data_IF_795598178667
#
_entry.id   IF_795598178667
#
_cell.length_a   1.000
_cell.length_b   1.000
_cell.length_c   1.000
_cell.angle_alpha   90.00
_cell.angle_beta   90.00
_cell.angle_gamma   90.00
#
_symmetry.space_group_name_H-M   'P 1'
#
loop_
_entity.id
_entity.type
_entity.pdbx_description
1 polymer ?
#
# COMPACT_ATOMS: atom_id res chain seq x y z
N UNK A 1 -19.28 11.13 -6.84
CA UNK A 1 -20.09 10.87 -5.83
C UNK A 1 -18.52 10.49 -4.60
N UNK A 2 -18.61 10.99 -3.54
CA UNK A 2 -17.82 10.60 -2.60
C UNK A 2 -17.73 9.42 -2.25
N UNK A 3 -16.41 8.19 -2.62
CA UNK A 3 -16.26 6.72 -2.07
C UNK A 3 -16.68 6.46 -0.34
N UNK A 4 -17.47 5.90 0.40
CA UNK A 4 -16.63 5.51 1.34
C UNK A 4 -15.70 5.27 1.83
N UNK A 5 -15.52 5.61 3.34
CA UNK A 5 -14.18 4.83 4.02
C UNK A 5 -14.44 3.94 5.17
N UNK A 6 -14.09 2.63 4.81
CA UNK A 6 -14.46 1.47 5.73
C UNK A 6 -13.41 1.47 6.93
N UNK A 7 -13.63 1.52 8.13
CA UNK A 7 -12.70 1.22 9.40
C UNK A 7 -12.67 0.05 9.46
N UNK A 8 -12.14 -1.17 9.40
CA UNK A 8 -12.04 -2.59 9.77
C UNK A 8 -10.45 -3.09 10.78
N UNK A 9 -10.81 -3.98 11.48
CA UNK A 9 -10.04 -4.57 12.19
C UNK A 9 -9.90 -5.34 13.43
N UNK A 10 -8.78 -5.62 14.49
CA UNK A 10 -9.33 -6.00 15.70
C UNK A 10 -10.68 -5.07 16.81
N UNK A 11 -11.22 -5.91 17.44
CA UNK A 11 -11.91 -5.30 18.72
C UNK A 11 -10.76 -4.36 19.66
N UNK A 12 -10.92 -3.46 19.95
CA UNK A 12 -10.48 -2.27 20.91
C UNK A 12 -9.08 -1.75 19.72
N UNK A 13 -8.99 -1.84 18.33
CA UNK A 13 -8.36 -1.16 17.53
C UNK A 13 -8.95 0.35 17.23
N UNK A 14 -9.73 0.90 18.17
CA UNK A 14 -10.34 2.16 17.64
C UNK A 14 -11.17 2.75 16.81
N UNK A 15 -11.65 2.01 15.99
CA UNK A 15 -12.58 2.24 14.73
C UNK A 15 -13.65 3.02 15.04
N UNK A 16 -14.15 3.34 16.04
CA UNK A 16 -15.68 3.74 16.63
C UNK A 16 -14.53 5.34 16.42
N UNK A 17 -13.99 5.47 17.69
CA UNK A 17 -13.28 6.42 18.17
C UNK A 17 -12.61 7.12 16.68
N UNK A 18 -11.99 6.79 16.06
CA UNK A 18 -11.41 7.23 14.89
C UNK A 18 -11.86 7.17 13.78
N UNK A 19 -12.95 6.50 13.68
CA UNK A 19 -13.94 7.07 12.80
C UNK A 19 -14.43 8.36 13.01
N UNK A 20 -15.28 8.94 13.79
CA UNK A 20 -15.68 9.80 14.25
C UNK A 20 -15.25 11.22 14.64
N UNK A 21 -13.61 10.93 14.97
CA UNK A 21 -12.50 11.89 14.84
C UNK A 21 -12.56 12.48 13.00
N UNK A 22 -12.82 11.22 12.35
CA UNK A 22 -12.26 11.67 10.38
C UNK A 22 -13.55 12.13 10.20
N UNK A 23 -15.14 12.21 10.59
CA UNK A 23 -16.17 12.54 9.94
C UNK A 23 -16.24 14.06 10.57
N UNK A 24 -15.59 14.22 12.01
CA UNK A 24 -15.67 15.33 12.71
C UNK A 24 -15.07 16.39 11.81
N UNK A 25 -13.54 15.88 11.55
CA UNK A 25 -12.70 16.65 10.91
C UNK A 25 -12.60 16.89 9.73
N UNK A 26 -14.05 16.08 8.67
CA UNK A 26 -14.36 15.97 7.68
C UNK A 26 -15.38 16.44 6.95
N UNK A 27 -16.56 16.71 8.04
CA UNK A 27 -17.86 17.31 7.73
C UNK A 27 -18.41 15.52 7.60
N UNK A 28 -18.04 14.72 7.09
CA UNK A 28 -18.48 13.44 6.80
C UNK A 28 -19.15 12.54 7.84
N UNK A 29 -20.60 12.10 7.49
CA UNK A 29 -21.54 10.92 8.42
C UNK A 29 -20.77 10.01 8.82
N UNK A 30 -20.66 9.69 10.02
CA UNK A 30 -20.46 8.61 10.64
C UNK A 30 -21.42 7.68 10.72
N UNK A 31 -21.10 6.58 10.60
CA UNK A 31 -21.83 5.28 10.80
C UNK A 31 -21.04 4.06 11.38
N UNK A 32 -21.33 3.64 12.31
CA UNK A 32 -21.12 2.56 13.03
C UNK A 32 -22.03 1.12 13.04
N UNK A 33 -21.07 0.23 12.08
CA UNK A 33 -22.19 -0.99 11.94
C UNK A 33 -23.17 -1.61 13.14
N UNK A 34 -22.00 -1.92 14.22
CA UNK A 34 -22.74 -2.41 15.04
C UNK A 34 -24.21 -1.35 16.21
N UNK A 35 -24.26 -0.02 15.52
CA UNK A 35 -25.00 0.81 16.25
C UNK A 35 -26.40 0.58 15.20
N UNK A 36 -25.95 0.53 13.97
CA UNK A 36 -27.32 0.32 12.74
C UNK A 36 -28.21 -1.30 13.03
N UNK A 37 -27.17 -2.24 13.69
CA UNK A 37 -27.73 -3.87 13.87
C UNK A 37 -28.28 -3.19 14.95
N UNK A 38 -27.75 -2.73 15.81
CA UNK A 38 -28.87 -2.42 17.93
C UNK A 38 -30.18 -1.83 17.36
N UNK A 39 -29.62 -1.02 16.33
CA UNK A 39 -31.65 -0.08 16.10
C UNK A 39 -32.66 -1.03 15.99
N UNK A 40 -32.59 -2.42 15.53
CA UNK A 40 -33.55 -3.40 15.77
C UNK A 40 -33.86 -3.32 17.29
N UNK A 41 -33.54 -3.12 18.57
CA UNK A 41 -34.04 -3.39 19.48
C UNK A 41 -33.20 -4.43 20.46
N UNK A 42 -32.26 -5.30 19.81
CA UNK A 42 -31.17 -6.33 20.89
C UNK A 42 -29.75 -6.03 20.60
N UNK A 43 -29.02 -5.84 22.01
CA UNK A 43 -27.90 -5.58 22.00
C UNK A 43 -27.13 -6.48 20.92
N UNK A 44 -25.56 -6.41 19.84
CA UNK A 44 -25.07 -7.31 19.66
C UNK A 44 -23.92 -8.04 20.16
N UNK A 45 -24.08 -7.95 21.52
CA UNK A 45 -23.79 -9.26 22.80
C UNK A 45 -25.04 -10.51 22.83
N UNK A 46 -26.12 -9.88 22.60
CA UNK A 46 -27.03 -10.57 22.73
C UNK A 46 -27.44 -11.62 21.49
N UNK A 47 -27.11 -10.90 20.74
CA UNK A 47 -27.24 -11.25 19.15
C UNK A 47 -26.74 -12.69 18.89
N UNK A 48 -24.84 -12.10 19.05
CA UNK A 48 -24.24 -13.45 18.70
C UNK A 48 -23.87 -14.19 19.86
N UNK A 49 -25.18 -14.21 21.41
CA UNK A 49 -24.48 -15.40 22.39
C UNK A 49 -25.94 -16.02 21.97
N UNK A 50 -26.84 -15.79 21.07
CA UNK A 50 -27.70 -16.56 20.57
C UNK A 50 -27.57 -17.32 19.85
N UNK A 51 -26.70 -16.42 18.63
CA UNK A 51 -26.68 -17.25 16.81
C UNK A 51 -26.28 -16.72 16.43
N UNK A 52 -24.78 -16.91 16.50
CA UNK A 52 -23.23 -16.08 15.76
C UNK A 52 -23.42 -16.09 14.09
N UNK A 53 -24.09 -17.24 13.58
CA UNK A 53 -23.92 -17.54 12.18
C UNK A 53 -25.15 -16.66 11.38
N UNK A 54 -26.54 -16.45 12.39
CA UNK A 54 -27.53 -15.83 12.12
C UNK A 54 -26.95 -14.25 12.17
N UNK A 55 -26.03 -14.23 13.34
CA UNK A 55 -26.18 -12.56 13.43
C UNK A 55 -24.96 -11.99 12.63
N UNK A 56 -24.05 -12.53 11.58
CA UNK A 56 -23.36 -13.05 10.58
C UNK A 56 -24.11 -12.48 9.48
N UNK A 57 -25.01 -13.51 9.56
CA UNK A 57 -26.40 -13.03 8.06
C UNK A 57 -26.64 -11.50 8.37
N UNK A 58 -27.06 -11.08 9.14
CA UNK A 58 -27.73 -10.06 9.72
C UNK A 58 -26.79 -8.62 9.26
N UNK A 59 -25.32 -9.19 9.79
CA UNK A 59 -24.19 -8.10 10.02
C UNK A 59 -23.75 -7.88 7.99
N UNK A 60 -24.11 -9.33 7.68
CA UNK A 60 -23.61 -8.66 6.01
C UNK A 60 -24.84 -8.26 5.03
N UNK A 61 -26.08 -8.08 5.66
CA UNK A 61 -27.22 -7.67 5.26
C UNK A 61 -27.40 -6.27 5.45
N UNK A 62 -26.48 -5.64 6.95
CA UNK A 62 -26.70 -4.26 7.42
C UNK A 62 -25.54 -3.69 6.44
N UNK A 63 -24.69 -4.73 6.08
CA UNK A 63 -23.52 -3.75 5.40
C UNK A 63 -24.14 -3.84 3.55
N UNK A 64 -24.40 -4.35 3.50
CA UNK A 64 -24.80 -4.11 2.16
C UNK A 64 -26.01 -2.85 2.04
N UNK A 65 -27.11 -2.78 2.95
CA UNK A 65 -27.62 -1.55 2.67
C UNK A 65 -26.67 -0.06 3.28
N UNK A 66 -25.82 -0.53 4.04
CA UNK A 66 -24.87 0.98 4.22
C UNK A 66 -24.27 1.46 2.95
N UNK A 67 -23.69 0.22 2.69
CA UNK A 67 -23.17 0.40 1.05
C UNK A 67 -24.02 1.12 0.39
N UNK A 68 -25.31 0.49 0.04
CA UNK A 68 -26.43 0.95 -0.72
C UNK A 68 -26.48 2.87 -0.84
N UNK A 69 -26.54 2.65 0.14
CA UNK A 69 -26.88 4.14 0.66
C UNK A 69 -25.53 5.16 1.30
N UNK A 70 -24.34 5.25 0.27
CA UNK A 70 -23.25 5.33 0.95
C UNK A 70 -22.88 6.65 0.01
N UNK A 71 -23.74 7.17 -0.73
CA UNK A 71 -23.41 8.49 -1.81
C UNK A 71 -22.74 9.54 -1.37
N UNK A 72 -23.12 9.62 -0.21
CA UNK A 72 -22.27 10.98 0.22
C UNK A 72 -21.28 10.46 0.93
N UNK A 73 -20.35 9.73 0.28
CA UNK A 73 -19.02 9.14 0.82
C UNK A 73 -19.09 8.96 2.64
N UNK A 74 -20.17 8.47 3.54
CA UNK A 74 -19.97 8.13 4.45
C UNK A 74 -18.28 7.86 5.32
N UNK A 75 -17.91 8.04 6.54
CA UNK A 75 -16.97 6.88 7.59
C UNK A 75 -17.61 5.91 8.21
N UNK A 76 -17.51 4.57 7.82
CA UNK A 76 -18.20 3.57 8.15
C UNK A 76 -17.24 2.90 9.12
N UNK A 77 -17.26 2.20 10.89
CA UNK A 77 -17.01 1.44 11.20
C UNK A 77 -17.53 0.38 11.46
N UNK A 78 -16.83 -0.85 11.30
CA UNK A 78 -17.29 -2.48 11.10
C UNK A 78 -16.90 -3.30 12.52
N UNK A 79 -18.15 -3.96 12.80
CA UNK A 79 -18.11 -5.30 13.70
C UNK A 79 -16.52 -5.65 13.62
N UNK A 80 -15.41 -6.17 14.93
CA UNK A 80 -14.18 -7.06 14.00
C UNK A 80 -14.47 -8.00 13.80
N UNK A 81 -15.85 -8.65 13.53
CA UNK A 81 -15.93 -10.23 12.11
C UNK A 81 -16.34 -9.88 10.98
N UNK A 82 -16.40 -8.98 10.87
CA UNK A 82 -17.40 -8.48 10.14
C UNK A 82 -16.93 -8.80 8.02
N UNK A 83 -15.29 -8.01 8.52
CA UNK A 83 -14.57 -8.28 7.36
C UNK A 83 -14.41 -9.78 6.92
N UNK A 84 -14.40 -10.85 7.72
CA UNK A 84 -14.20 -11.96 7.91
C UNK A 84 -15.32 -12.68 7.15
N UNK A 85 -16.61 -12.31 7.36
CA UNK A 85 -17.26 -13.24 6.88
C UNK A 85 -18.38 -13.21 5.62
N UNK A 86 -17.90 -14.38 4.60
CA UNK A 86 -18.58 -14.18 2.89
C UNK A 86 -17.61 -13.28 2.69
N UNK A 87 -17.85 -12.49 1.21
CA UNK A 87 -17.55 -11.78 0.66
C UNK A 87 -17.51 -10.15 0.89
N UNK A 88 -17.83 -9.83 2.68
CA UNK A 88 -18.03 -8.88 3.20
C UNK A 88 -16.86 -7.88 2.59
N UNK A 89 -15.45 -8.42 2.52
CA UNK A 89 -14.49 -7.78 2.21
C UNK A 89 -14.17 -6.68 1.13
N UNK A 90 -14.53 -7.56 0.29
CA UNK A 90 -14.57 -7.58 -1.77
C UNK A 90 -15.58 -6.33 -1.94
N UNK A 91 -17.34 -6.59 -1.34
CA UNK A 91 -17.95 -5.44 -1.59
C UNK A 91 -17.41 -4.33 -0.62
N UNK A 92 -16.63 -4.61 0.67
CA UNK A 92 -16.18 -3.06 1.16
C UNK A 92 -15.49 -2.35 -0.04
N UNK A 93 -14.33 -3.36 -0.42
CA UNK A 93 -13.73 -2.93 -1.45
C UNK A 93 -13.88 -2.56 -2.75
N UNK A 94 -15.19 -3.18 -3.28
CA UNK A 94 -15.53 -2.52 -4.67
C UNK A 94 -15.89 -1.29 -4.39
N UNK A 95 -17.13 -1.08 -3.11
CA UNK A 95 -17.62 0.63 -3.11
C UNK A 95 -16.65 1.81 -2.19
N UNK A 96 -15.45 1.26 -1.96
CA UNK A 96 -14.65 2.56 -1.47
C UNK A 96 -13.17 1.68 -0.73
N UNK A 97 -13.09 2.93 0.01
CA UNK A 97 -11.43 2.39 0.69
C UNK A 97 -11.39 1.51 1.98
N UNK A 98 -10.47 0.81 1.90
CA UNK A 98 -10.75 0.07 3.29
C UNK A 98 -9.44 0.29 4.40
N UNK A 99 -9.81 0.53 5.31
CA UNK A 99 -8.22 0.74 6.08
C UNK A 99 -8.62 -0.16 7.55
N UNK A 100 -7.87 -0.98 7.40
CA UNK A 100 -7.37 -1.72 8.63
C UNK A 100 -6.65 -0.92 9.87
N UNK A 101 -7.66 -0.93 10.92
CA UNK A 101 -6.52 -0.60 12.38
C UNK A 101 -5.90 -1.49 12.85
N UNK A 102 -4.70 -1.61 12.76
CA UNK A 102 -3.93 -2.65 13.36
C UNK A 102 -3.48 -2.48 14.82
N UNK A 103 -3.58 -3.47 15.22
CA UNK A 103 -3.52 -3.05 16.94
C UNK A 103 -2.45 -4.21 17.53
N UNK A 104 -1.60 -4.35 18.04
CA UNK A 104 -1.42 -5.34 18.98
C UNK A 104 -2.18 -5.95 19.88
N UNK A 105 -2.27 -7.16 19.83
CA UNK A 105 -2.91 -8.20 20.25
C UNK A 105 -3.17 -7.71 22.15
N UNK A 106 -1.85 -7.39 22.71
CA UNK A 106 -1.51 -6.92 24.30
C UNK A 106 -2.47 -5.64 24.37
N UNK A 107 -2.18 -4.59 23.58
CA UNK A 107 -2.54 -3.52 23.68
C UNK A 107 -3.93 -3.49 23.59
N UNK A 108 -4.72 -4.68 22.63
CA UNK A 108 -6.37 -4.12 22.21
C UNK A 108 -6.57 -5.29 23.91
N UNK A 109 -6.22 -6.16 24.22
CA UNK A 109 -6.34 -6.82 25.61
C UNK A 109 -6.69 -5.39 26.70
N UNK A 110 -5.77 -5.20 26.72
CA UNK A 110 -5.48 -3.70 27.95
C UNK A 110 -6.69 -2.69 27.86
N UNK A 111 -6.89 -2.11 26.52
CA UNK A 111 -7.82 -1.18 26.18
C UNK A 111 -9.27 -1.96 26.14
N UNK A 112 -9.55 -2.94 25.92
CA UNK A 112 -10.59 -3.93 26.42
C UNK A 112 -11.13 -3.77 27.94
N UNK A 113 -10.13 -4.31 29.06
CA UNK A 113 -9.61 -4.31 30.23
C UNK A 113 -10.82 -2.93 31.21
N UNK A 114 -11.17 -1.55 30.40
CA UNK A 114 -12.05 -0.81 31.29
C UNK A 114 -13.30 -0.52 30.35
N UNK A 115 -13.92 -1.76 30.02
CA UNK A 115 -15.12 -1.89 29.33
C UNK A 115 -15.67 -3.34 30.42
N UNK A 116 -17.42 -3.34 29.97
CA UNK A 116 -18.08 -4.63 30.16
C UNK A 116 -17.27 -6.06 29.83
N UNK A 117 -17.24 -6.77 30.58
CA UNK A 117 -16.90 -8.54 30.35
C UNK A 117 -17.07 -8.89 28.96
N UNK A 118 -16.16 -8.76 28.39
CA UNK A 118 -16.06 -9.38 26.71
C UNK A 118 -15.82 -10.86 27.04
N UNK A 119 -16.38 -12.64 26.77
CA UNK A 119 -16.11 -13.67 27.04
C UNK A 119 -14.99 -14.05 25.90
N UNK A 120 -14.56 -13.36 25.34
CA UNK A 120 -13.13 -13.21 23.68
C UNK A 120 -11.90 -13.26 24.43
N UNK A 121 -11.83 -12.63 25.83
CA UNK A 121 -10.35 -12.38 26.13
C UNK A 121 -9.59 -13.67 26.02
N UNK A 122 -9.96 -14.42 26.70
CA UNK A 122 -9.11 -16.44 26.97
C UNK A 122 -8.30 -16.57 25.32
N UNK A 123 -9.23 -16.28 24.75
CA UNK A 123 -9.05 -16.66 23.15
C UNK A 123 -8.63 -15.76 22.11
N UNK A 124 -8.36 -14.09 22.75
CA UNK A 124 -8.38 -13.23 21.84
C UNK A 124 -6.70 -13.15 20.69
N UNK A 125 -5.82 -13.96 21.73
CA UNK A 125 -4.54 -14.16 20.38
C UNK A 125 -5.23 -14.91 19.72
N UNK A 126 -5.95 -16.02 19.33
CA UNK A 126 -6.11 -17.16 19.08
C UNK A 126 -7.19 -16.25 17.52
N UNK A 127 -7.78 -15.40 18.13
CA UNK A 127 -8.89 -15.11 17.06
C UNK A 127 -8.29 -14.36 16.17
N UNK A 128 -7.24 -13.00 16.89
CA UNK A 128 -6.77 -12.08 16.53
C UNK A 128 -5.83 -12.81 15.46
N UNK A 129 -5.21 -14.17 15.17
CA UNK A 129 -4.36 -14.70 14.81
C UNK A 129 -5.15 -15.20 13.05
N UNK A 130 -6.14 -15.84 14.06
CA UNK A 130 -6.98 -15.83 12.62
C UNK A 130 -7.76 -15.16 11.77
N UNK A 131 -7.83 -13.84 12.08
CA UNK A 131 -8.27 -12.74 11.45
C UNK A 131 -6.97 -12.03 10.73
N UNK A 132 -6.18 -11.55 11.32
CA UNK A 132 -5.03 -10.73 10.72
C UNK A 132 -4.92 -10.94 8.85
N UNK A 133 -4.85 -12.18 8.36
CA UNK A 133 -4.65 -12.54 7.02
C UNK A 133 -5.62 -11.49 6.08
N UNK A 134 -7.04 -11.61 7.08
CA UNK A 134 -8.46 -10.94 5.89
C UNK A 134 -7.94 -9.00 6.01
N UNK A 135 -7.29 -8.71 7.31
CA UNK A 135 -7.44 -7.47 7.54
C UNK A 135 -5.87 -6.79 6.68
N UNK A 136 -5.01 -7.75 6.47
CA UNK A 136 -4.04 -7.49 5.59
C UNK A 136 -4.55 -7.31 4.30
N UNK A 137 -5.35 -7.66 3.96
CA UNK A 137 -5.86 -7.63 2.53
C UNK A 137 -6.97 -6.12 2.41
N UNK A 138 -6.82 -5.70 3.51
CA UNK A 138 -7.25 -4.39 3.16
C UNK A 138 -6.38 -3.29 2.47
N UNK A 139 -6.99 -2.16 1.83
CA UNK A 139 -6.26 -1.39 0.89
C UNK A 139 -4.97 -0.50 1.94
N UNK A 140 -4.95 -0.30 3.05
CA UNK A 140 -3.95 -0.15 3.72
C UNK A 140 -4.23 -0.65 4.93
N UNK A 141 -3.29 -1.23 5.88
CA UNK A 141 -2.94 -1.40 7.54
C UNK A 141 -2.55 0.03 8.03
N UNK A 142 -3.25 0.49 9.17
CA UNK A 142 -2.56 1.80 10.11
C UNK A 142 -2.59 1.22 11.11
N UNK A 143 -1.30 1.23 11.84
CA UNK A 143 -1.04 1.02 13.13
C UNK A 143 -1.54 2.11 14.07
N UNK A 144 -2.33 1.51 14.83
CA UNK A 144 -2.82 1.91 16.13
C UNK A 144 -1.94 2.06 17.72
N UNK A 145 -0.91 1.34 17.95
CA UNK A 145 -0.22 1.01 18.88
C UNK A 145 0.85 2.24 19.40
N UNK A 146 0.65 2.85 20.60
CA UNK A 146 1.27 3.57 21.14
C UNK A 146 0.39 5.30 20.08
N UNK A 147 0.02 5.37 19.61
CA UNK A 147 -0.84 6.55 18.68
C UNK A 147 -1.93 7.19 19.61
N UNK A 148 -2.03 8.20 19.56
CA UNK A 148 -3.62 8.52 19.51
C UNK A 148 -4.50 8.60 18.55
N UNK A 149 -6.17 9.36 19.18
CA UNK A 149 -6.68 8.46 18.18
C UNK A 149 -6.21 10.11 16.69
N UNK A 150 -6.45 11.27 17.37
CA UNK A 150 -6.32 11.95 16.31
C UNK A 150 -4.89 12.08 15.36
N UNK A 151 -3.41 11.11 15.67
CA UNK A 151 -2.56 10.62 14.72
C UNK A 151 -3.17 9.72 13.93
N UNK A 152 -3.84 8.55 14.71
CA UNK A 152 -4.16 7.76 13.91
C UNK A 152 -5.32 7.96 12.47
N UNK A 153 -5.94 8.95 13.07
CA UNK A 153 -7.17 9.62 11.88
C UNK A 153 -6.62 10.46 10.80
N UNK A 154 -5.15 11.22 11.22
CA UNK A 154 -4.27 11.71 10.06
C UNK A 154 -3.66 10.83 9.43
N UNK A 155 -3.32 9.66 10.00
CA UNK A 155 -2.86 8.80 8.97
C UNK A 155 -3.46 8.09 7.72
N UNK A 156 -5.12 7.84 8.20
CA UNK A 156 -6.03 7.39 7.77
C UNK A 156 -6.11 8.10 6.71
N UNK A 157 -6.63 9.69 7.14
CA UNK A 157 -6.50 10.63 5.65
C UNK A 157 -5.93 10.82 5.09
N UNK A 158 -4.38 10.21 5.28
CA UNK A 158 -2.82 10.39 4.60
C UNK A 158 -3.22 9.51 3.26
N UNK A 159 -3.67 7.92 3.98
CA UNK A 159 -3.94 6.81 2.91
C UNK A 159 -5.29 7.42 2.15
N UNK A 160 -5.96 7.93 2.42
CA UNK A 160 -6.98 8.66 1.91
C UNK A 160 -6.95 8.95 0.91
N UNK A 161 -6.02 10.07 0.64
CA UNK A 161 -5.25 11.10 -0.23
C UNK A 161 -4.64 10.52 -1.13
N UNK A 162 -4.20 9.08 -0.24
CA UNK A 162 -2.78 8.52 -1.33
C UNK A 162 -4.16 7.83 -2.80
N UNK A 163 -4.96 7.14 -2.01
CA UNK A 163 -5.45 6.38 -2.68
C UNK A 163 -6.19 7.35 -3.80
N UNK A 164 -7.12 8.45 -3.40
CA UNK A 164 -8.15 9.39 -3.92
C UNK A 164 -7.17 9.33 -5.35
N UNK A 165 -5.44 9.69 -5.12
CA UNK A 165 -5.04 10.35 -5.97
C UNK A 165 -4.77 9.17 -7.74
N UNK A 166 -4.87 8.13 -7.18
CA UNK A 166 -5.15 6.55 -8.53
C UNK A 166 -6.63 6.78 -9.12
N UNK A 167 -6.47 6.98 -10.72
CA UNK A 167 -7.60 6.68 -11.71
C UNK A 167 -8.15 5.35 -11.11
N UNK A 168 -9.81 5.72 -11.32
CA UNK A 168 -10.82 4.56 -10.57
C UNK A 168 -10.22 3.16 -11.00
N UNK A 169 -9.52 3.17 -12.05
CA UNK A 169 -9.37 1.60 -12.17
C UNK A 169 -8.26 1.01 -11.48
N UNK A 170 -7.28 1.81 -10.77
CA UNK A 170 -6.50 1.39 -9.94
C UNK A 170 -6.49 1.89 -8.25
N UNK A 171 -7.93 1.39 -8.15
CA UNK A 171 -8.11 2.30 -6.82
C UNK A 171 -8.25 0.53 -5.89
N UNK A 172 -8.58 -0.20 -6.55
CA UNK A 172 -7.99 -1.96 -5.89
C UNK A 172 -6.47 -2.03 -5.25
N UNK A 173 -5.65 -1.02 -5.67
CA UNK A 173 -4.03 -0.83 -5.10
C UNK A 173 -3.89 -1.04 -4.19
N UNK A 174 -2.87 -1.51 -2.98
CA UNK A 174 -2.64 -1.77 -1.78
C UNK A 174 -1.38 -0.16 -1.58
N UNK A 175 -1.70 0.36 -0.34
CA UNK A 175 -1.42 1.97 0.15
C UNK A 175 -0.71 1.40 1.11
N UNK A 176 0.63 1.41 0.94
CA UNK A 176 1.52 1.55 2.38
C UNK A 176 1.28 3.09 3.09
N UNK A 177 0.90 2.85 3.76
CA UNK A 177 0.94 4.04 4.95
C UNK A 177 1.98 4.14 5.72
N UNK A 178 2.43 5.25 5.32
CA UNK A 178 3.83 6.09 5.98
C UNK A 178 3.55 7.76 5.95
N UNK A 179 2.08 7.67 6.28
CA UNK A 179 1.59 9.35 6.89
C UNK A 179 1.39 10.13 5.26
N UNK A 180 2.06 11.35 5.50
CA UNK A 180 2.24 11.94 4.06
C UNK A 180 2.99 11.41 2.81
N UNK A 181 4.14 10.55 3.21
CA UNK A 181 4.80 9.71 2.15
C UNK A 181 4.13 8.55 1.68
N UNK A 182 2.62 7.69 2.11
CA UNK A 182 2.05 7.41 1.44
C UNK A 182 1.81 6.94 -0.13
N UNK A 183 2.19 5.84 -0.65
CA UNK A 183 2.34 5.71 -1.78
C UNK A 183 1.46 4.20 -2.42
N UNK A 184 0.77 4.33 -3.52
CA UNK A 184 0.65 3.03 -3.45
C UNK A 184 1.76 1.73 -4.84
N UNK A 185 1.11 0.55 -4.53
CA UNK A 185 1.63 -0.78 -4.87
C UNK A 185 1.09 -1.21 -5.66
N UNK A 186 0.71 -0.89 -7.31
CA UNK A 186 -0.58 -1.30 -7.87
C UNK A 186 -0.11 -2.51 -8.52
N UNK A 187 -1.04 -3.49 -9.27
CA UNK A 187 -0.72 -4.63 -9.82
C UNK A 187 -1.80 -4.47 -11.14
N UNK A 188 -1.27 -4.85 -12.57
CA UNK A 188 -2.02 -4.78 -13.44
C UNK A 188 -1.41 -5.75 -14.45
N UNK A 189 -2.15 -6.45 -15.85
CA UNK A 189 -1.75 -6.75 -16.52
C UNK A 189 -0.51 -6.06 -17.49
N UNK A 190 -0.76 -4.54 -17.74
CA UNK A 190 -0.03 -3.78 -18.54
C UNK A 190 0.29 -2.55 -18.16
N UNK A 191 1.64 -1.38 -17.92
CA UNK A 191 1.61 -0.97 -17.53
C UNK A 191 0.45 0.69 -17.88
N UNK A 192 0.51 1.33 -17.31
CA UNK A 192 -1.13 2.09 -17.20
C UNK A 192 0.52 3.46 -17.30
N UNK A 193 0.19 4.61 -18.55
CA UNK A 193 0.33 5.72 -18.79
C UNK A 193 0.01 6.93 -17.43
N UNK A 194 -1.26 6.33 -17.91
CA UNK A 194 -2.10 7.84 -16.98
C UNK A 194 -1.92 7.25 -15.07
N UNK A 195 -1.27 6.66 -14.72
CA UNK A 195 -1.23 6.10 -13.62
C UNK A 195 0.21 6.50 -12.99
N UNK A 196 1.25 6.28 -13.86
CA UNK A 196 2.70 6.84 -13.77
C UNK A 196 2.67 8.04 -13.98
N UNK A 197 2.32 8.67 -14.86
CA UNK A 197 1.89 10.28 -14.66
C UNK A 197 1.14 10.79 -13.57
N UNK A 198 -0.06 10.39 -13.37
CA UNK A 198 -0.68 11.35 -12.36
C UNK A 198 0.54 11.14 -11.06
N UNK A 199 0.86 10.13 -11.11
CA UNK A 199 1.78 9.89 -9.42
C UNK A 199 3.28 11.01 -9.70
N UNK A 200 3.34 10.99 -10.79
CA UNK A 200 5.17 12.14 -10.99
C UNK A 200 4.46 13.53 -10.53
N UNK A 201 3.55 13.92 -10.82
CA UNK A 201 2.63 15.19 -10.63
C UNK A 201 3.24 16.12 -11.93
N UNK A 202 4.03 17.07 -11.53
CA UNK A 202 4.31 17.96 -12.71
C UNK A 202 5.54 18.31 -12.56
N UNK A 203 6.53 17.12 -13.10
CA UNK A 203 8.44 17.40 -13.20
C UNK A 203 8.42 18.56 -14.12
N UNK A 204 9.95 18.94 -13.56
CA UNK A 204 10.63 19.63 -14.98
C UNK A 204 11.11 18.81 -15.73
N UNK A 205 11.49 17.78 -15.78
CA UNK A 205 12.02 16.74 -16.30
C UNK A 205 11.94 15.56 -15.51
N UNK A 206 12.03 14.46 -16.57
CA UNK A 206 11.82 12.42 -16.37
C UNK A 206 13.19 12.25 -16.87
N UNK A 207 13.56 11.38 -15.54
CA UNK A 207 14.63 10.59 -16.22
C UNK A 207 14.20 9.12 -16.01
N UNK A 208 14.65 8.22 -16.95
CA UNK A 208 14.36 6.68 -16.79
C UNK A 208 15.74 6.25 -16.83
N UNK A 209 16.35 5.48 -15.70
CA UNK A 209 16.77 4.59 -15.23
C UNK A 209 16.96 3.32 -15.20
N UNK A 210 17.65 2.56 -16.17
CA UNK A 210 17.28 1.18 -16.25
C UNK A 210 18.26 0.68 -16.43
N UNK A 211 18.89 -1.13 -16.74
CA UNK A 211 20.10 -1.57 -17.20
C UNK A 211 19.58 -1.78 -18.61
N UNK A 212 20.77 -2.50 -19.52
CA UNK A 212 20.73 -3.06 -20.87
C UNK A 212 19.93 -3.58 -21.31
N UNK A 213 19.85 -4.82 -20.47
CA UNK A 213 19.03 -5.91 -20.95
C UNK A 213 17.59 -5.60 -20.43
N UNK A 214 17.07 -4.65 -19.65
CA UNK A 214 15.31 -3.98 -19.52
C UNK A 214 15.49 -3.33 -20.60
N UNK A 215 16.30 -2.92 -21.44
CA UNK A 215 16.07 -1.05 -22.03
C UNK A 215 15.82 -1.52 -23.55
N UNK A 216 16.39 -2.84 -23.51
CA UNK A 216 16.38 -3.62 -25.18
C UNK A 216 14.55 -4.18 -25.13
N UNK A 217 14.19 -4.28 -24.05
CA UNK A 217 12.89 -5.15 -24.09
C UNK A 217 11.54 -4.12 -24.32
N UNK A 218 11.85 -3.18 -22.77
CA UNK A 218 10.89 -2.01 -22.55
C UNK A 218 10.99 -0.86 -22.48
N UNK A 219 12.26 -0.42 -22.67
CA UNK A 219 12.15 1.06 -22.70
C UNK A 219 11.79 1.91 -23.90
N UNK A 220 11.50 1.42 -24.76
CA UNK A 220 10.97 2.37 -26.16
C UNK A 220 8.92 2.36 -25.37
N UNK A 221 8.66 0.81 -25.03
CA UNK A 221 7.37 1.23 -24.70
C UNK A 221 6.96 2.01 -23.31
N UNK A 222 8.10 1.70 -22.15
CA UNK A 222 7.71 2.75 -21.16
C UNK A 222 7.99 4.26 -21.92
N UNK A 223 8.98 4.61 -22.28
CA UNK A 223 9.42 6.09 -23.07
C UNK A 223 8.53 6.89 -23.75
N UNK A 224 7.25 5.54 -24.68
CA UNK A 224 6.11 6.06 -25.54
C UNK A 224 5.14 6.44 -24.35
N UNK A 225 4.99 5.51 -23.33
CA UNK A 225 4.00 6.13 -22.22
C UNK A 225 4.24 7.05 -21.50
N UNK A 226 5.60 7.53 -21.49
CA UNK A 226 5.63 8.92 -20.71
C UNK A 226 5.93 10.22 -21.93
N UNK A 227 5.48 9.67 -23.22
CA UNK A 227 5.90 10.96 -23.82
C UNK A 227 4.94 12.07 -23.91
N UNK A 228 3.86 12.42 -23.08
CA UNK A 228 2.87 13.16 -22.96
C UNK A 228 3.48 14.50 -21.50
N UNK A 229 4.97 13.78 -21.65
CA UNK A 229 5.74 15.02 -20.89
C UNK A 229 6.63 15.96 -21.59
N UNK A 230 6.70 15.44 -22.90
CA UNK A 230 7.90 15.85 -23.98
C UNK A 230 9.56 15.41 -23.62
N UNK A 231 10.51 15.56 -23.85
CA UNK A 231 11.36 14.57 -24.14
C UNK A 231 11.92 13.74 -22.22
N UNK A 232 12.27 12.70 -21.99
CA UNK A 232 12.12 12.12 -21.54
C UNK A 232 13.70 11.00 -21.58
N UNK A 233 14.66 11.77 -20.52
CA UNK A 233 16.01 11.23 -20.44
C UNK A 233 15.65 10.08 -20.00
N UNK A 234 16.91 9.41 -20.77
CA UNK A 234 16.78 7.89 -20.47
C UNK A 234 18.48 7.44 -20.38
N UNK A 235 19.52 6.96 -19.04
CA UNK A 235 20.36 6.40 -19.08
C UNK A 235 19.94 4.59 -18.55
N UNK A 236 20.70 4.21 -19.69
CA UNK A 236 21.18 2.66 -19.05
C UNK A 236 22.61 2.09 -18.48
N UNK A 237 22.63 1.13 -17.09
CA UNK A 237 23.83 0.77 -16.79
C UNK A 237 24.10 -0.86 -17.48
N UNK A 238 25.67 -1.40 -16.99
CA UNK A 238 25.24 -2.57 -17.00
C UNK A 238 24.29 -3.51 -15.95
N UNK A 239 24.08 -4.83 -16.63
CA UNK A 239 23.03 -5.49 -16.32
C UNK A 239 23.97 -6.00 -15.01
N UNK A 240 23.50 -6.58 -13.72
CA UNK A 240 23.90 -7.44 -12.72
C UNK A 240 24.49 -6.12 -11.41
N UNK A 241 24.66 -7.20 -10.19
CA UNK A 241 24.96 -6.39 -8.83
C UNK A 241 26.02 -5.60 -8.86
N UNK A 242 27.51 -5.72 -9.24
CA UNK A 242 28.17 -4.41 -10.35
C UNK A 242 28.19 -3.41 -9.67
N UNK A 243 27.18 -3.40 -10.60
CA UNK A 243 26.50 -2.02 -11.21
C UNK A 243 25.73 -1.46 -9.74
N UNK A 244 25.42 -1.88 -8.27
CA UNK A 244 25.43 -1.23 -7.57
C UNK A 244 26.70 -0.71 -6.61
N UNK A 245 27.21 0.31 -7.12
CA UNK A 245 28.25 1.06 -7.04
C UNK A 245 28.29 2.47 -6.75
N UNK A 246 29.20 2.84 -6.42
CA UNK A 246 29.72 4.44 -6.08
C UNK A 246 30.08 5.01 -7.31
N UNK A 247 30.83 4.32 -7.78
CA UNK A 247 31.24 4.80 -9.38
C UNK A 247 30.51 4.76 -10.23
N UNK A 248 29.53 3.52 -10.42
CA UNK A 248 28.09 4.02 -11.28
C UNK A 248 27.09 5.09 -10.37
N UNK A 249 26.93 5.12 -9.60
CA UNK A 249 26.28 6.26 -8.91
C UNK A 249 26.35 7.40 -9.55
N UNK A 250 27.91 7.72 -9.37
CA UNK A 250 28.66 9.23 -9.12
C UNK A 250 28.47 9.88 -10.95
N UNK A 251 28.88 8.42 -12.40
CA UNK A 251 28.23 8.76 -13.01
C UNK A 251 27.11 8.80 -13.88
N UNK A 252 26.03 8.45 -13.18
CA UNK A 252 24.27 8.70 -13.15
C UNK A 252 24.33 9.90 -12.47
N UNK A 253 24.64 10.39 -11.43
CA UNK A 253 24.34 11.98 -10.75
C UNK A 253 25.05 13.31 -11.49
N UNK A 254 26.42 12.77 -12.24
CA UNK A 254 26.94 13.81 -13.44
C UNK A 254 25.96 13.57 -14.15
N UNK A 255 25.71 13.06 -15.35
CA UNK A 255 25.38 12.72 -16.09
C UNK A 255 23.56 12.92 -16.27
N UNK A 256 22.95 12.49 -15.18
CA UNK A 256 21.33 13.75 -15.08
C UNK A 256 22.18 15.40 -14.59
N UNK A 257 22.90 15.31 -14.34
CA UNK A 257 22.70 17.23 -13.91
C UNK A 257 23.65 17.57 -15.00
N UNK A 258 24.16 16.94 -15.88
CA UNK A 258 24.45 17.58 -17.42
C UNK A 258 23.43 17.92 -18.22
N UNK A 259 22.81 16.59 -18.30
CA UNK A 259 21.25 16.74 -18.91
C UNK A 259 20.45 17.63 -18.13
N UNK A 260 20.69 18.56 -17.30
CA UNK A 260 19.60 19.39 -17.24
C UNK A 260 18.32 19.39 -16.04
N UNK A 261 18.86 17.92 -15.35
CA UNK A 261 17.93 17.38 -14.50
C UNK A 261 17.58 18.45 -13.40
N UNK A 262 16.78 19.43 -12.62
CA UNK A 262 16.87 19.81 -10.94
C UNK A 262 16.37 19.55 -10.48
N UNK A 263 15.97 20.08 -9.06
CA UNK A 263 15.66 19.60 -8.12
C UNK A 263 13.73 19.40 -8.53
N UNK A 264 12.93 20.25 -9.34
CA UNK A 264 12.02 19.61 -10.02
C UNK A 264 11.63 18.47 -10.44
N UNK A 265 12.79 17.93 -11.16
CA UNK A 265 12.72 16.93 -11.91
C UNK A 265 11.95 15.66 -11.08
N UNK A 266 12.14 14.31 -11.99
CA UNK A 266 11.40 13.21 -11.55
C UNK A 266 12.37 12.12 -11.89
N UNK A 267 12.45 11.05 -11.69
CA UNK A 267 13.19 9.64 -11.71
C UNK A 267 12.15 8.48 -12.14
N UNK A 268 12.25 7.66 -13.15
CA UNK A 268 11.20 6.39 -13.27
C UNK A 268 12.67 5.16 -13.19
N UNK A 269 12.18 4.51 -12.02
CA UNK A 269 13.18 3.41 -12.46
C UNK A 269 12.51 1.96 -12.65
N UNK A 270 13.25 2.04 -14.03
CA UNK A 270 12.75 0.54 -14.88
C UNK A 270 13.60 -0.38 -14.54
N UNK A 271 13.29 -1.64 -13.89
CA UNK A 271 13.97 -2.84 -13.63
C UNK A 271 14.01 -3.69 -12.55
N UNK A 272 14.53 -4.91 -12.41
CA UNK A 272 14.87 -5.32 -11.11
C UNK A 272 15.56 -4.26 -9.66
N UNK A 273 15.28 -5.56 -8.56
CA UNK A 273 16.27 -4.62 -7.42
C UNK A 273 17.60 -4.07 -7.58
N UNK A 274 18.22 -4.61 -8.42
CA UNK A 274 19.43 -3.51 -8.98
C UNK A 274 19.34 -2.07 -9.05
N UNK A 275 18.52 -2.20 -10.29
CA UNK A 275 17.97 -0.60 -10.64
C UNK A 275 17.54 -0.15 -9.99
N UNK A 276 16.39 -0.68 -9.27
CA UNK A 276 15.46 -0.04 -7.85
C UNK A 276 15.96 0.88 -7.31
N UNK A 277 17.16 0.14 -6.38
CA UNK A 277 18.12 0.12 -5.46
C UNK A 277 19.05 1.88 -5.90
N UNK A 278 19.88 1.26 -7.26
CA UNK A 278 20.84 2.53 -7.57
C UNK A 278 19.91 3.54 -7.73
N UNK A 279 18.46 3.56 -8.11
CA UNK A 279 18.35 4.83 -9.03
C UNK A 279 17.55 5.67 -8.04
N UNK A 280 16.99 4.66 -7.03
CA UNK A 280 15.61 5.03 -5.47
C UNK A 280 16.72 5.69 -4.81
N UNK A 281 18.33 5.23 -5.07
CA UNK A 281 19.35 6.51 -3.89
C UNK A 281 19.94 7.64 -4.88
N UNK A 282 20.01 7.28 -6.20
CA UNK A 282 20.30 8.92 -6.61
C UNK A 282 19.26 9.15 -6.29
N UNK A 283 17.87 9.01 -6.71
CA UNK A 283 16.47 10.01 -6.12
C UNK A 283 16.53 10.40 -4.99
N UNK A 284 17.05 9.64 -3.94
CA UNK A 284 17.30 10.25 -2.73
C UNK A 284 18.27 10.97 -2.21
N UNK A 285 19.25 11.34 -3.00
CA UNK A 285 20.53 12.10 -2.61
C UNK A 285 20.99 12.99 -3.90
N UNK A 286 20.52 13.07 -5.17
CA UNK A 286 20.22 14.22 -5.69
C UNK A 286 19.60 15.22 -5.49
N UNK A 287 19.90 16.44 -5.49
CA UNK A 287 19.15 17.42 -4.91
C UNK A 287 18.71 17.40 -4.05
N UNK A 288 19.36 16.55 -2.98
CA UNK A 288 18.90 16.67 -1.46
C UNK A 288 17.27 15.41 -1.80
N UNK A 289 16.84 15.01 -2.65
CA UNK A 289 15.49 14.07 -2.39
C UNK A 289 14.68 14.63 -3.78
N UNK A 290 14.46 14.05 -4.35
CA UNK A 290 13.58 14.18 -5.78
C UNK A 290 12.79 13.04 -6.03
N UNK A 291 11.59 13.26 -6.29
CA UNK A 291 10.67 11.84 -6.58
C UNK A 291 10.74 10.64 -7.62
N UNK A 292 11.22 9.59 -6.83
CA UNK A 292 11.12 8.42 -7.61
C UNK A 292 9.92 7.51 -8.06
N UNK A 293 9.34 7.06 -8.86
CA UNK A 293 8.34 5.76 -9.20
C UNK A 293 9.24 4.27 -9.65
N UNK A 294 8.91 3.49 -9.05
CA UNK A 294 9.44 2.17 -9.27
C UNK A 294 8.49 1.20 -10.53
N UNK A 295 9.04 1.22 -11.05
CA UNK A 295 8.66 -0.21 -12.30
C UNK A 295 9.30 -1.08 -12.48
N UNK A 296 9.09 -1.84 -11.24
CA UNK A 296 9.71 -3.47 -10.84
C UNK A 296 9.42 -3.90 -12.39
N UNK A 297 10.73 -5.06 -12.99
CA UNK A 297 10.51 -6.06 -13.95
C UNK A 297 11.22 -7.36 -13.37
N UNK A 298 11.14 -7.88 -12.34
CA UNK A 298 11.57 -8.95 -11.90
C UNK A 298 10.61 -9.39 -10.66
N UNK A 299 9.82 -10.65 -10.26
CA UNK A 299 9.21 -10.74 -9.13
C UNK A 299 9.59 -10.85 -7.93
N UNK A 300 10.97 -10.93 -8.10
CA UNK A 300 11.72 -10.58 -6.24
C UNK A 300 11.41 -8.51 -6.48
N UNK A 301 11.66 -7.86 -7.18
CA UNK A 301 11.23 -6.79 -7.34
C UNK A 301 10.16 -6.22 -6.70
N UNK A 302 9.10 -7.20 -7.48
CA UNK A 302 7.75 -6.78 -7.44
C UNK A 302 7.11 -6.96 -5.78
N UNK A 303 7.99 -7.72 -5.26
CA UNK A 303 7.72 -8.33 -3.61
C UNK A 303 8.15 -8.00 -2.69
N UNK A 304 8.87 -7.56 -3.13
CA UNK A 304 10.30 -7.31 -1.96
C UNK A 304 11.23 -5.50 -1.87
N UNK A 305 11.79 -5.93 -2.98
CA UNK A 305 12.50 -4.46 -3.30
C UNK A 305 12.30 -3.50 -3.50
N UNK A 306 11.19 -3.47 -4.23
CA UNK A 306 10.19 -2.19 -4.96
C UNK A 306 9.73 -1.43 -3.67
N UNK A 307 9.30 -2.23 -2.51
CA UNK A 307 8.62 -1.79 -1.04
C UNK A 307 9.52 -1.56 0.10
N UNK A 308 8.58 -0.78 0.68
CA UNK A 308 10.12 0.21 1.63
C UNK A 308 10.41 0.80 1.55
N UNK A 309 11.22 1.42 0.41
CA UNK A 309 11.82 2.12 0.11
C UNK A 309 13.49 2.27 0.79
N UNK A 310 13.54 1.41 0.83
CA UNK A 310 15.41 1.02 0.94
C UNK A 310 15.78 0.84 -0.25
N UNK A 311 16.92 1.90 -0.09
CA UNK A 311 18.15 2.40 -1.52
C UNK A 311 19.31 2.23 -0.78
N UNK A 312 20.41 1.60 -2.27
CA UNK A 312 21.53 1.56 -1.49
C UNK A 312 22.11 1.26 -2.73
N UNK A 313 23.55 1.28 -2.81
CA UNK A 313 24.68 0.55 -2.99
C UNK A 313 25.85 0.03 -2.40
N UNK A 314 26.39 -0.79 -3.22
CA UNK A 314 27.38 -1.62 -2.29
C UNK A 314 28.68 -0.94 -2.33
N UNK A 315 29.24 -1.44 -0.98
CA UNK A 315 30.59 -1.30 -0.79
C UNK A 315 31.59 -2.59 -1.14
N UNK A 316 33.08 -2.67 -1.29
CA UNK A 316 33.79 -3.64 -1.27
C UNK A 316 33.56 -4.36 0.21
N UNK A 317 33.31 -3.93 1.07
CA UNK A 317 33.38 -4.47 2.28
C UNK A 317 31.79 -4.89 2.41
N UNK A 318 30.83 -4.85 1.49
CA UNK A 318 29.89 -5.64 2.25
C UNK A 318 28.51 -5.28 1.12
N UNK A 319 27.65 -5.81 1.06
CA UNK A 319 25.76 -5.14 -0.11
C UNK A 319 25.26 -4.23 1.08
N UNK A 320 24.70 -3.36 0.70
CA UNK A 320 23.95 -2.78 0.85
C UNK A 320 24.13 -1.83 1.93
N UNK A 321 25.03 -1.69 2.11
CA UNK A 321 25.62 -0.95 3.38
C UNK A 321 25.93 0.70 3.29
N UNK A 322 25.96 1.04 2.59
CA UNK A 322 25.62 2.39 2.41
C UNK A 322 24.29 3.12 1.57
N UNK A 323 23.19 3.67 2.05
CA UNK A 323 21.99 3.90 1.55
C UNK A 323 20.99 4.79 1.91
N UNK A 324 19.74 4.67 1.61
CA UNK A 324 18.86 5.73 2.13
C UNK A 324 17.49 5.06 2.16
N UNK A 325 16.29 5.76 3.25
CA UNK A 325 15.19 5.30 3.06
C UNK A 325 14.68 6.15 2.58
N UNK A 326 14.14 6.33 0.97
CA UNK A 326 13.65 6.99 -0.05
C UNK A 326 12.51 6.17 -0.37
N UNK A 327 11.06 6.85 -0.21
CA UNK A 327 9.75 6.17 -0.47
C UNK A 327 9.52 6.11 -1.95
N UNK A 328 8.99 5.92 -2.53
CA UNK A 328 8.81 6.29 -4.25
C UNK A 328 7.17 6.62 -4.05
N UNK A 329 6.66 7.51 -4.96
CA UNK A 329 5.48 7.68 -5.55
C UNK A 329 4.29 7.12 -5.72
N UNK A 330 5.09 5.24 -6.36
CA UNK A 330 4.55 4.83 -6.73
C UNK A 330 5.47 3.50 -7.35
N UNK A 331 4.56 2.60 -6.81
CA UNK A 331 5.38 1.11 -7.48
C UNK A 331 4.10 0.20 -8.28
N UNK A 332 4.60 0.38 -9.81
CA UNK A 332 3.57 0.13 -10.66
C UNK A 332 4.40 -1.59 -10.99
N UNK A 333 3.19 -2.47 -10.77
CA UNK A 333 3.86 -3.69 -10.71
C UNK A 333 2.81 -4.41 -12.42
N UNK A 334 3.47 -4.13 -13.68
CA UNK A 334 3.07 -4.51 -14.77
C UNK A 334 3.25 -6.04 -14.77
N UNK A 335 2.65 -6.62 -14.84
CA UNK A 335 2.74 -8.32 -14.91
C UNK A 335 3.40 -8.74 -16.86
N UNK A 336 3.11 -8.04 -17.35
CA UNK A 336 3.55 -8.06 -19.01
C UNK A 336 4.89 -8.05 -19.42
N UNK A 337 5.39 -7.27 -18.13
CA UNK A 337 6.76 -7.14 -18.24
C UNK A 337 7.89 -8.13 -17.77
N UNK A 338 6.94 -8.86 -17.23
CA UNK A 338 7.72 -10.33 -16.84
C UNK A 338 7.67 -11.69 -18.29
N UNK A 339 7.22 -11.61 -18.56
CA UNK A 339 7.33 -11.82 -20.59
C UNK A 339 8.38 -12.62 -20.63
N UNK A 340 9.17 -11.47 -20.34
CA UNK A 340 11.01 -11.67 -20.83
C UNK A 340 11.38 -11.80 -19.97
N UNK A 341 11.48 -12.19 -18.48
CA UNK A 341 11.92 -12.85 -17.64
C UNK A 341 12.45 -13.83 -17.79
N UNK A 342 13.88 -14.12 -17.69
CA UNK A 342 14.88 -15.68 -17.39
C UNK A 342 14.03 -16.42 -16.22
N UNK A 343 14.31 -17.43 -17.00
CA UNK A 343 13.54 -18.84 -16.11
C UNK A 343 13.97 -18.79 -14.35
N UNK A 344 15.33 -18.92 -14.68
CA UNK A 344 16.30 -18.51 -13.47
C UNK A 344 15.53 -17.44 -12.47
N UNK A 345 15.71 -16.19 -12.80
CA UNK A 345 14.88 -15.32 -12.12
C UNK A 345 13.91 -15.43 -11.51
N UNK A 346 12.81 -15.84 -12.65
CA UNK A 346 11.69 -16.17 -12.04
C UNK A 346 11.19 -16.99 -10.84
N UNK A 347 12.37 -18.37 -10.77
CA UNK A 347 12.55 -19.05 -9.90
C UNK A 347 12.88 -18.54 -9.03
N UNK A 348 13.98 -17.55 -8.49
CA UNK A 348 14.39 -17.16 -7.36
C UNK A 348 13.52 -16.02 -6.94
N UNK A 349 12.52 -15.23 -7.61
CA UNK A 349 11.07 -14.54 -7.12
C UNK A 349 10.23 -15.44 -6.95
N UNK A 350 9.54 -16.39 -7.03
CA UNK A 350 8.85 -17.26 -6.64
C UNK A 350 9.43 -18.30 -5.17
N UNK A 351 10.80 -18.02 -4.93
CA UNK A 351 11.41 -18.64 -3.84
C UNK A 351 10.99 -17.40 -2.22
N UNK A 352 11.00 -15.67 -3.20
CA UNK A 352 10.88 -15.37 -1.81
C UNK A 352 9.23 -15.23 -1.72
N UNK A 353 8.07 -15.27 -2.49
CA UNK A 353 6.95 -15.71 -2.31
C UNK A 353 6.64 -16.71 -1.51
N UNK A 354 7.34 -17.26 -1.59
CA UNK A 354 7.17 -19.21 -0.39
C UNK A 354 7.75 -18.81 0.80
N UNK A 355 8.79 -17.94 0.92
CA UNK A 355 8.88 -17.22 2.11
C UNK A 355 7.41 -16.44 2.75
N UNK A 356 7.21 -15.66 2.42
CA UNK A 356 6.10 -14.71 2.62
C UNK A 356 4.96 -15.57 2.75
N UNK A 357 4.59 -16.80 2.01
CA UNK A 357 3.25 -18.08 2.23
C UNK A 357 3.75 -18.47 3.71
N UNK A 358 5.27 -18.54 3.73
CA UNK A 358 5.23 -19.85 5.13
C UNK A 358 5.16 -18.94 6.09
N UNK A 359 5.55 -17.51 6.39
CA UNK A 359 5.46 -16.67 7.15
C UNK A 359 4.31 -15.94 7.39
N UNK A 360 3.30 -15.82 6.66
CA UNK A 360 2.09 -15.63 7.41
C UNK A 360 0.67 -16.68 7.19
N UNK A 361 1.43 -18.14 6.82
CA UNK A 361 0.45 -19.03 7.53
C UNK A 361 -0.04 -19.73 6.14
N UNK A 362 -0.79 -20.64 6.34
CA UNK A 362 -1.36 -21.83 5.22
C UNK A 362 -2.53 -21.23 4.47
N UNK A 363 -2.09 -20.16 4.34
CA UNK A 363 -4.12 -19.66 3.27
C UNK A 363 -3.54 -19.13 2.16
#
# INVERSE_FOLDING_TARGET
MAAPLFLIGFMAAGKTSVGRAIASATGRRFLDLDDVIAASGESVAALVARDEPEFRRREAAALATVIAGASDGPVIATGGGAAVFGDNLERMRAAGLVVALGVDVREAERRAQGGPPRPLLAAAATLASQRAPVYRRAHAVVDTSGHSIAEVATAVQAVERAWKRLPAAHRDATIVALGERSYAVTTSAALDPELVTGQLGSPSRIAVITDHNVAAHHLPAVVAALAGWGDVETIAVEPGEASKSFATYERLATELVDRGLDRGSAIVALGGGVVGDLAGFVAATLYRGIPVVQIPTTILAMTDAAIGGKTAVDLPAGKNLVGAFWQPRLVACATDLLATLPARERRAGFGELWKYALLDGPE
#
